data_IF_492200745395
#
_entry.id   IF_492200745395
#
_cell.length_a   1.000
_cell.length_b   1.000
_cell.length_c   1.000
_cell.angle_alpha   90.00
_cell.angle_beta   90.00
_cell.angle_gamma   90.00
#
_symmetry.space_group_name_H-M   'P 1'
#
loop_
_entity.id
_entity.type
_entity.pdbx_description
1 polymer ?
#
# COMPACT_ATOMS: atom_id res chain seq x y z
N UNK A 1 -7.08 8.75 17.18
CA UNK A 1 -6.91 7.27 17.37
C UNK A 1 -7.07 7.19 16.01
N UNK A 2 -6.22 5.75 15.61
CA UNK A 2 -5.97 5.03 14.66
C UNK A 2 -7.31 4.62 14.38
N UNK A 3 -8.08 4.66 13.25
CA UNK A 3 -9.60 3.78 12.93
C UNK A 3 -9.15 2.83 11.58
N UNK A 4 -9.38 1.30 11.57
CA UNK A 4 -8.95 0.11 10.92
C UNK A 4 -10.30 -0.05 10.63
N UNK A 5 -10.63 -0.16 8.93
CA UNK A 5 -11.67 -0.46 8.65
C UNK A 5 -11.72 -1.26 7.23
N UNK A 6 -12.04 -2.86 7.63
CA UNK A 6 -12.22 -3.58 6.32
C UNK A 6 -13.46 -3.87 5.58
N UNK A 7 -13.73 -3.30 4.09
CA UNK A 7 -14.53 -3.20 3.63
C UNK A 7 -14.80 -3.89 1.88
N UNK A 8 -15.61 -3.40 1.30
CA UNK A 8 -15.61 -4.80 0.35
C UNK A 8 -15.76 -3.55 -0.65
N UNK A 9 -14.76 -4.50 -1.51
CA UNK A 9 -13.85 -3.51 -3.05
C UNK A 9 -14.99 -2.40 -3.48
N UNK A 10 -14.86 -1.58 -3.83
CA UNK A 10 -15.57 -0.31 -4.77
C UNK A 10 -14.75 0.32 -5.62
N UNK A 11 -15.26 0.11 -7.06
CA UNK A 11 -14.15 1.15 -7.93
C UNK A 11 -14.13 2.21 -7.94
N UNK A 12 -14.95 3.04 -7.20
CA UNK A 12 -15.22 4.44 -7.69
C UNK A 12 -14.12 5.08 -6.12
N UNK A 13 -14.28 4.34 -4.81
CA UNK A 13 -14.01 4.60 -3.75
C UNK A 13 -12.53 4.11 -3.46
N UNK A 14 -11.85 2.96 -3.46
CA UNK A 14 -10.85 2.33 -3.86
C UNK A 14 -9.79 2.36 -4.43
N UNK A 15 -8.94 3.35 -4.96
CA UNK A 15 -7.82 3.58 -5.88
C UNK A 15 -6.74 3.08 -5.16
N UNK A 16 -6.15 2.10 -6.01
CA UNK A 16 -4.98 1.20 -6.05
C UNK A 16 -3.88 1.64 -5.80
N UNK A 17 -3.10 2.85 -5.54
CA UNK A 17 -2.41 3.90 -5.33
C UNK A 17 -0.82 2.68 -5.58
N UNK A 18 -0.61 1.39 -5.02
CA UNK A 18 0.26 0.40 -5.18
C UNK A 18 0.71 -1.23 -5.82
N UNK A 19 -0.63 -0.64 -7.16
CA UNK A 19 -1.10 -1.66 -8.08
C UNK A 19 0.54 -1.90 -8.85
N UNK A 20 1.87 -1.57 -8.68
CA UNK A 20 3.17 -2.39 -8.99
C UNK A 20 3.21 -3.29 -7.73
N UNK A 21 2.84 -2.92 -6.61
CA UNK A 21 3.45 -4.03 -5.99
C UNK A 21 2.73 -5.39 -6.20
N UNK A 22 1.62 -5.12 -5.89
CA UNK A 22 0.19 -6.32 -6.06
C UNK A 22 -0.88 -5.84 -6.60
N UNK A 23 -1.09 -6.44 -8.10
CA UNK A 23 -2.85 -6.23 -8.47
C UNK A 23 -3.41 -7.27 -8.73
N UNK A 24 -3.03 -8.49 -7.80
CA UNK A 24 -3.89 -9.78 -8.07
C UNK A 24 -5.13 -9.99 -7.99
N UNK A 25 -5.90 -9.48 -6.27
CA UNK A 25 -6.97 -9.04 -5.96
C UNK A 25 -7.46 -8.34 -6.95
N UNK A 26 -7.04 -7.50 -7.56
CA UNK A 26 -8.05 -6.62 -8.74
C UNK A 26 -7.93 -7.07 -9.86
N UNK A 27 -7.32 -7.67 -10.53
CA UNK A 27 -7.16 -8.42 -11.80
C UNK A 27 -8.33 -9.69 -11.50
N UNK A 28 -8.24 -10.72 -10.31
CA UNK A 28 -9.19 -11.87 -10.43
C UNK A 28 -10.66 -11.29 -10.26
N UNK A 29 -10.58 -10.04 -9.33
CA UNK A 29 -11.97 -9.34 -9.12
C UNK A 29 -12.57 -8.88 -10.72
N UNK A 30 -11.78 -8.43 -11.70
CA UNK A 30 -11.99 -8.23 -13.27
C UNK A 30 -12.48 -9.34 -13.93
N UNK A 31 -12.14 -10.47 -13.47
CA UNK A 31 -12.23 -11.56 -14.25
C UNK A 31 -13.46 -12.49 -13.70
N UNK A 32 -13.85 -12.16 -12.21
CA UNK A 32 -15.49 -12.76 -11.71
C UNK A 32 -15.29 -12.17 -10.48
N UNK A 33 -16.09 -10.96 -10.57
CA UNK A 33 -16.08 -9.70 -9.69
C UNK A 33 -17.41 -10.32 -8.95
N UNK A 34 -18.52 -11.33 -9.20
CA UNK A 34 -19.36 -11.65 -8.01
C UNK A 34 -18.80 -13.05 -7.78
N UNK A 35 -18.02 -13.72 -7.55
CA UNK A 35 -17.39 -14.67 -7.43
C UNK A 35 -16.98 -15.04 -6.16
N UNK A 36 -15.42 -13.90 -6.02
CA UNK A 36 -14.45 -13.94 -5.23
C UNK A 36 -14.99 -12.34 -4.10
N UNK A 37 -15.21 -12.43 -2.75
CA UNK A 37 -14.74 -11.64 -2.49
C UNK A 37 -13.25 -10.43 -2.40
N UNK A 38 -13.71 -9.11 -2.51
CA UNK A 38 -12.01 -8.66 -2.69
C UNK A 38 -12.69 -7.34 -1.69
N UNK A 39 -11.59 -7.85 -0.55
CA UNK A 39 -11.78 -6.46 0.69
C UNK A 39 -10.33 -5.78 0.57
N UNK A 40 -10.81 -4.71 1.07
CA UNK A 40 -9.42 -3.62 1.17
C UNK A 40 -9.26 -3.09 2.63
N UNK A 41 -7.98 -2.91 2.74
CA UNK A 41 -7.78 -2.29 4.27
C UNK A 41 -8.11 -0.72 4.46
N UNK A 42 -8.47 -0.24 5.22
CA UNK A 42 -8.44 1.31 5.21
C UNK A 42 -7.54 1.87 6.28
N UNK A 43 -6.94 2.50 6.46
CA UNK A 43 -5.94 2.79 7.94
C UNK A 43 -6.07 4.56 7.96
N UNK A 44 -6.99 5.11 8.50
CA UNK A 44 -6.86 6.61 9.22
C UNK A 44 -6.53 6.96 10.34
N UNK A 45 -4.95 7.47 10.32
CA UNK A 45 -4.09 7.76 11.17
C UNK A 45 -3.73 9.32 10.73
N UNK A 46 -3.49 10.11 11.95
CA UNK A 46 -2.85 11.82 11.44
C UNK A 46 -3.74 12.47 10.50
N UNK A 47 -5.25 12.07 10.36
CA UNK A 47 -5.61 12.80 9.49
C UNK A 47 -5.39 12.38 7.52
N UNK A 48 -4.72 11.13 7.75
CA UNK A 48 -4.63 10.70 6.20
C UNK A 48 -5.55 8.92 6.31
N UNK A 49 -5.12 8.82 5.27
CA UNK A 49 -6.25 7.43 5.08
C UNK A 49 -5.21 6.41 3.91
N UNK A 50 -4.90 5.63 4.59
CA UNK A 50 -4.23 4.25 3.69
C UNK A 50 -5.49 3.47 3.17
N UNK A 51 -5.19 3.17 2.21
CA UNK A 51 -6.12 2.37 0.93
C UNK A 51 -4.49 1.34 1.05
N UNK A 52 -4.96 -0.20 1.66
CA UNK A 52 -4.34 -1.09 0.98
C UNK A 52 -5.12 -2.30 0.08
N UNK A 53 -4.13 -2.83 -1.01
CA UNK A 53 -5.22 -3.56 -1.61
C UNK A 53 -4.65 -5.46 -1.15
N UNK A 54 -3.51 -5.17 -0.52
CA UNK A 54 -3.12 -6.53 0.24
C UNK A 54 -2.44 -6.38 1.17
N UNK A 55 -1.57 -7.43 1.40
CA UNK A 55 -0.94 -7.59 2.61
C UNK A 55 0.77 -7.19 2.21
N UNK A 56 1.31 -7.40 0.97
CA UNK A 56 2.65 -6.76 0.54
C UNK A 56 2.52 -5.35 0.62
N UNK A 57 1.42 -4.88 -0.08
CA UNK A 57 1.36 -3.29 0.39
C UNK A 57 1.81 -2.72 1.31
N UNK A 58 0.80 -3.46 2.54
CA UNK A 58 0.82 -2.91 4.09
C UNK A 58 2.05 -3.22 4.36
N UNK A 59 2.71 -4.38 4.41
CA UNK A 59 3.73 -4.82 5.13
C UNK A 59 5.12 -3.71 4.39
N UNK A 60 5.06 -3.86 2.83
CA UNK A 60 6.00 -2.75 2.50
C UNK A 60 6.13 -1.19 3.51
N UNK A 61 4.76 -0.55 3.20
CA UNK A 61 4.37 0.70 3.78
C UNK A 61 5.18 0.16 5.53
N UNK A 62 4.85 -0.50 5.92
CA UNK A 62 4.99 -0.28 7.01
C UNK A 62 6.86 -0.60 7.57
N UNK A 63 7.65 -1.15 6.67
CA UNK A 63 8.79 -1.34 6.75
C UNK A 63 9.44 0.38 5.94
N UNK A 64 8.70 1.32 5.70
CA UNK A 64 9.37 2.22 4.76
C UNK A 64 8.95 3.26 6.30
N UNK A 65 7.85 3.08 7.01
CA UNK A 65 7.67 4.06 7.89
C UNK A 65 8.92 3.65 8.99
N UNK A 66 9.25 2.51 9.08
CA UNK A 66 10.06 2.00 10.41
C UNK A 66 11.46 1.87 10.27
N UNK A 67 11.89 2.45 9.13
CA UNK A 67 13.46 3.13 9.40
C UNK A 67 13.08 4.61 10.11
N UNK A 68 14.30 4.61 10.66
CA UNK A 68 14.57 5.87 11.20
C UNK A 68 14.66 7.27 10.12
N UNK A 69 16.00 6.78 9.62
CA UNK A 69 16.59 7.63 7.62
C UNK A 69 15.70 6.86 6.93
N UNK A 70 14.97 7.74 6.25
CA UNK A 70 14.35 7.02 4.83
C UNK A 70 15.11 7.26 3.98
N UNK A 71 15.73 6.61 2.80
CA UNK A 71 16.27 6.41 1.65
C UNK A 71 15.33 7.18 0.69
N UNK A 72 15.80 8.78 0.62
CA UNK A 72 15.33 8.96 -1.01
C UNK A 72 15.72 8.24 -2.49
N UNK A 73 14.83 7.15 -2.45
CA UNK A 73 14.85 6.39 -3.77
C UNK A 73 14.00 6.66 -4.89
N UNK A 74 14.60 6.95 -5.87
CA UNK A 74 13.93 6.82 -7.19
C UNK A 74 14.07 5.09 -7.65
N UNK A 75 12.62 5.15 -8.41
CA UNK A 75 12.67 4.21 -8.99
C UNK A 75 13.77 4.25 -10.36
N UNK A 76 14.42 2.70 -10.66
CA UNK A 76 14.85 2.49 -12.12
C UNK A 76 13.67 3.37 -13.25
N UNK A 77 14.48 3.87 -13.92
CA UNK A 77 13.72 4.84 -15.15
C UNK A 77 13.98 3.66 -16.45
N UNK A 78 15.01 2.92 -16.07
CA UNK A 78 15.18 1.81 -17.48
C UNK A 78 14.14 0.83 -17.93
N UNK A 79 13.29 0.51 -17.47
CA UNK A 79 12.77 -0.59 -17.43
C UNK A 79 10.82 0.01 -17.53
N UNK A 80 10.59 1.18 -17.79
CA UNK A 80 9.22 1.72 -17.96
C UNK A 80 9.13 2.86 -18.56
N UNK A 81 8.23 2.98 -19.19
CA UNK A 81 8.05 4.50 -20.36
C UNK A 81 7.11 5.54 -19.28
N UNK A 82 8.24 5.64 -18.39
CA UNK A 82 8.15 6.76 -16.97
C UNK A 82 8.60 8.38 -18.21
N UNK A 83 7.79 9.32 -18.13
CA UNK A 83 8.19 10.45 -18.96
C UNK A 83 9.64 11.34 -18.04
N UNK A 84 10.13 10.60 -16.94
CA UNK A 84 11.19 11.16 -16.49
C UNK A 84 10.48 12.39 -15.58
N UNK A 85 9.65 12.62 -15.25
CA UNK A 85 8.58 13.38 -13.89
C UNK A 85 9.25 12.74 -12.36
N UNK A 86 9.85 13.38 -11.93
CA UNK A 86 9.91 12.91 -10.53
C UNK A 86 8.16 12.87 -9.95
N UNK A 87 7.57 12.94 -10.03
CA UNK A 87 5.83 12.44 -9.62
C UNK A 87 5.99 10.72 -10.83
N UNK A 88 6.30 10.33 -11.76
CA UNK A 88 6.65 9.03 -11.78
C UNK A 88 7.43 8.30 -11.56
N UNK A 89 8.60 8.68 -10.90
CA UNK A 89 9.89 8.36 -10.49
C UNK A 89 9.97 7.69 -9.04
N UNK A 90 9.04 7.75 -8.22
CA UNK A 90 8.77 8.02 -6.64
C UNK A 90 7.76 6.80 -6.68
N UNK A 91 7.88 5.90 -5.35
CA UNK A 91 7.64 5.24 -4.93
C UNK A 91 5.88 5.88 -3.96
N UNK A 92 4.89 5.07 -4.23
CA UNK A 92 3.72 5.86 -3.50
C UNK A 92 3.72 6.22 -2.30
N UNK A 93 4.40 5.53 -1.45
CA UNK A 93 4.18 5.96 0.24
C UNK A 93 5.63 6.89 0.49
N UNK A 94 6.54 7.50 -0.63
CA UNK A 94 7.16 8.17 -0.57
C UNK A 94 6.80 9.44 -0.71
N UNK A 95 5.67 9.76 -1.45
CA UNK A 95 5.51 11.00 -1.92
C UNK A 95 3.88 11.51 -0.82
N UNK A 96 4.32 10.66 0.25
CA UNK A 96 3.09 11.20 1.46
C UNK A 96 3.61 12.07 2.04
N UNK A 97 2.81 13.14 2.77
CA UNK A 97 2.58 14.66 3.08
C UNK A 97 4.46 13.83 4.39
N UNK A 98 4.83 15.34 4.35
CA UNK A 98 6.27 14.84 4.88
C UNK A 98 6.15 14.99 6.41
N UNK A 99 5.06 15.47 6.88
CA UNK A 99 4.01 15.81 8.26
C UNK A 99 4.19 14.13 9.20
N UNK A 100 3.79 13.04 7.89
CA UNK A 100 3.36 12.08 8.46
C UNK A 100 5.32 11.19 9.03
N UNK A 101 5.70 11.80 8.54
CA UNK A 101 7.41 11.60 8.67
C UNK A 101 8.06 11.83 9.89
N UNK A 102 7.58 13.00 10.73
CA UNK A 102 7.37 13.13 12.08
C UNK A 102 7.47 12.54 13.10
N UNK A 103 8.42 11.77 13.68
CA UNK A 103 9.13 11.38 14.58
C UNK A 103 8.01 10.96 15.24
N UNK A 104 6.67 12.00 16.14
CA UNK A 104 5.77 11.58 16.68
C UNK A 104 4.46 11.14 16.11
N UNK A 105 4.57 11.61 15.04
CA UNK A 105 3.61 10.52 13.90
C UNK A 105 3.35 9.62 13.26
N UNK A 106 5.10 9.73 12.95
CA UNK A 106 5.78 8.05 12.55
C UNK A 106 5.28 7.30 13.37
N UNK A 107 5.61 7.45 14.81
CA UNK A 107 5.36 6.29 15.36
C UNK A 107 3.65 5.80 15.48
N UNK A 108 2.59 6.77 15.31
CA UNK A 108 1.56 6.27 15.43
C UNK A 108 1.09 5.55 14.16
N UNK A 109 1.67 6.14 12.88
CA UNK A 109 1.67 5.32 11.74
C UNK A 109 2.04 3.80 11.57
N UNK A 110 3.33 4.26 12.66
CA UNK A 110 3.65 2.38 12.41
C UNK A 110 2.86 1.73 13.64
N UNK A 111 2.49 1.96 14.92
CA UNK A 111 0.93 1.03 15.77
C UNK A 111 0.04 0.81 14.91
N UNK A 112 -0.47 1.96 13.83
CA UNK A 112 -1.56 1.38 13.07
C UNK A 112 -1.59 0.23 11.99
N UNK A 113 -0.38 0.93 11.66
CA UNK A 113 0.30 -0.39 10.31
C UNK A 113 -0.12 -1.75 11.31
N UNK A 114 1.06 -1.44 12.35
CA UNK A 114 0.87 -3.17 12.79
C UNK A 114 -0.14 -3.44 13.16
N UNK A 115 -1.42 -2.66 13.55
CA UNK A 115 -2.64 -3.28 13.99
C UNK A 115 -3.31 -3.73 12.50
N UNK A 116 -3.45 -3.00 12.04
CA UNK A 116 -4.05 -3.31 10.47
C UNK A 116 -3.60 -4.49 9.85
N UNK A 117 -1.99 -4.81 9.93
CA UNK A 117 -1.61 -5.66 9.61
C UNK A 117 -1.79 -7.25 10.15
N UNK A 118 -2.29 -7.48 11.32
CA UNK A 118 -2.70 -8.58 12.37
C UNK A 118 -4.39 -8.50 11.33
N UNK A 119 -5.43 -7.07 11.56
CA UNK A 119 -6.29 -7.24 11.38
C UNK A 119 -6.60 -8.01 9.68
N UNK A 120 -5.46 -7.60 9.18
CA UNK A 120 -6.03 -7.77 7.92
C UNK A 120 -5.51 -9.23 6.96
N UNK A 121 -4.68 -9.72 7.77
CA UNK A 121 -3.78 -10.85 7.86
C UNK A 121 -4.89 -11.95 8.36
N UNK A 122 -5.68 -11.95 9.27
CA UNK A 122 -6.87 -12.92 9.64
C UNK A 122 -7.93 -12.84 8.65
N UNK A 123 -8.10 -11.76 7.45
CA UNK A 123 -8.73 -12.23 6.03
C UNK A 123 -8.59 -12.77 5.20
N UNK A 124 -8.80 -14.08 5.14
CA UNK A 124 -8.64 -15.09 4.13
C UNK A 124 -8.25 -14.97 2.55
N UNK A 125 -8.49 -13.56 2.16
CA UNK A 125 -8.53 -12.88 1.41
C UNK A 125 -7.81 -12.08 0.81
N UNK A 126 -7.08 -11.26 1.63
CA UNK A 126 -6.19 -10.71 1.95
C UNK A 126 -4.68 -10.87 1.49
N UNK A 127 -4.19 -12.31 1.20
CA UNK A 127 -2.77 -13.15 0.65
C UNK A 127 -3.62 -13.34 -1.19
N UNK A 128 -2.89 -12.44 -2.01
CA UNK A 128 -2.31 -13.06 -3.18
C UNK A 128 -0.76 -13.14 -3.48
N UNK A 129 -0.59 -14.49 -3.83
CA UNK A 129 0.35 -15.00 -4.11
C UNK A 129 1.20 -14.73 -5.17
N UNK A 130 1.31 -13.42 -5.97
CA UNK A 130 2.15 -13.26 -6.63
C UNK A 130 2.47 -11.54 -6.32
N UNK A 131 3.57 -11.47 -5.55
CA UNK A 131 4.87 -10.50 -5.17
C UNK A 131 5.21 -10.38 -6.93
N UNK A 132 5.03 -9.48 -7.50
CA UNK A 132 5.74 -9.20 -8.54
C UNK A 132 7.11 -8.51 -8.36
N UNK A 133 8.15 -9.54 -8.97
CA UNK A 133 9.58 -8.86 -8.49
C UNK A 133 9.62 -7.62 -8.32
N UNK A 134 9.81 -6.68 -6.97
CA UNK A 134 10.13 -5.97 -6.37
C UNK A 134 10.97 -4.81 -7.73
N UNK A 135 10.65 -3.92 -8.39
CA UNK A 135 11.04 -2.98 -9.47
C UNK A 135 12.56 -2.80 -9.07
N UNK A 136 13.18 -3.11 -8.14
CA UNK A 136 14.40 -3.74 -8.07
C UNK A 136 15.41 -4.29 -8.37
N UNK A 137 14.90 -5.80 -8.74
CA UNK A 137 15.19 -7.23 -8.69
C UNK A 137 15.30 -7.43 -10.33
N UNK A 138 15.33 -6.44 -11.43
CA UNK A 138 14.94 -6.88 -12.60
C UNK A 138 16.10 -5.84 -13.17
#
# INVERSE_FOLDING_TARGET
MARITIEDFDTMRHRNPMWYIDDAQRERHKRAPTIVPYKVCLVNVCSFTFIFHSLPQLRLCLEYYSLEHQPSSTLPVYDGNFGGDHWETQRWFEKLPQFLLEKPKRLKVIAALKKALEAYSEVSEAETGTVKKPLHEW
#
